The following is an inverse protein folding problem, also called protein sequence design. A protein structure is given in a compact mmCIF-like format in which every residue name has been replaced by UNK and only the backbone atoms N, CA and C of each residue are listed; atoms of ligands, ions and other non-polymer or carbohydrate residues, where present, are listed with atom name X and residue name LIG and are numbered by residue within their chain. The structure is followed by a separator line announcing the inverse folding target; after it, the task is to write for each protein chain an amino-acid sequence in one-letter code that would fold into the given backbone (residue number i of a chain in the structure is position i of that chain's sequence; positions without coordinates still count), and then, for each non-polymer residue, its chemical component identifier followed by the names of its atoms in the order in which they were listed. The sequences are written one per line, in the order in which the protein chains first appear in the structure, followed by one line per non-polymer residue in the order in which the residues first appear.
data_IF_384253408541
#
_entry.id   IF_384253408541
#
_cell.length_a   1.000
_cell.length_b   1.000
_cell.length_c   1.000
_cell.angle_alpha   90.00
_cell.angle_beta   90.00
_cell.angle_gamma   90.00
#
_symmetry.space_group_name_H-M   'P 1'
#
loop_
_entity.id
_entity.type
_entity.pdbx_description
1 polymer ?
#
# COMPACT_ATOMS: atom_id res chain seq x y z
N UNK A 1 -0.58 1.21 -19.62
CA UNK A 1 0.38 1.07 -18.99
C UNK A 1 0.27 2.52 -17.99
N UNK A 2 -0.19 3.44 -17.92
CA UNK A 2 -1.06 4.94 -17.66
C UNK A 2 -1.40 4.46 -16.17
N UNK A 3 -2.18 3.27 -16.05
CA UNK A 3 -3.02 3.36 -14.59
C UNK A 3 -1.94 2.75 -13.19
N UNK A 4 -0.70 2.63 -13.77
CA UNK A 4 0.20 2.09 -12.65
C UNK A 4 1.20 2.94 -12.58
N UNK A 5 1.32 3.93 -13.65
CA UNK A 5 2.30 4.96 -13.35
C UNK A 5 1.74 5.98 -12.19
N UNK A 6 0.18 6.18 -12.78
CA UNK A 6 -0.53 7.31 -11.72
C UNK A 6 -1.22 6.70 -10.45
N UNK A 7 -0.72 4.92 -10.10
CA UNK A 7 -0.47 4.69 -8.77
C UNK A 7 0.55 5.35 -8.02
N UNK A 8 1.30 4.96 -8.78
CA UNK A 8 3.00 5.39 -8.15
C UNK A 8 3.36 6.46 -7.72
N UNK A 9 2.86 7.59 -8.81
CA UNK A 9 2.97 9.21 -8.33
C UNK A 9 2.78 9.47 -6.92
N UNK A 10 1.82 8.45 -6.33
CA UNK A 10 1.65 9.31 -4.85
C UNK A 10 2.45 8.84 -3.76
N UNK A 11 2.61 9.32 -3.45
CA UNK A 11 4.17 9.28 -1.77
C UNK A 11 3.53 7.92 -0.82
N UNK A 12 2.36 8.62 -0.69
CA UNK A 12 1.51 7.28 0.26
C UNK A 12 1.76 5.75 -0.11
N UNK A 13 1.35 6.06 -1.16
CA UNK A 13 1.14 4.69 -1.76
C UNK A 13 2.07 4.25 -2.52
N UNK A 14 3.25 4.55 -2.75
CA UNK A 14 4.65 4.23 -2.67
C UNK A 14 5.25 3.75 -1.43
N UNK A 15 5.17 4.46 -0.55
CA UNK A 15 5.36 4.45 0.99
C UNK A 15 4.99 2.51 1.72
N UNK A 16 3.86 2.76 1.59
CA UNK A 16 3.09 1.90 1.65
C UNK A 16 3.10 0.57 1.26
N UNK A 17 3.40 0.14 -0.14
CA UNK A 17 4.42 -0.27 -0.94
C UNK A 17 5.21 -1.24 -0.29
N UNK A 18 6.75 0.04 -0.61
CA UNK A 18 7.58 -0.29 0.58
C UNK A 18 7.12 -1.30 1.62
N UNK A 19 6.47 -0.49 2.74
CA UNK A 19 6.32 -1.08 3.67
C UNK A 19 5.92 -2.79 3.24
N UNK A 20 5.20 -3.06 2.91
CA UNK A 20 4.42 -4.49 2.07
C UNK A 20 5.39 -5.26 1.71
N UNK A 21 6.33 -4.90 0.66
CA UNK A 21 7.46 -5.69 0.08
C UNK A 21 8.49 -6.20 1.26
N UNK A 22 8.61 -5.23 2.13
CA UNK A 22 9.57 -6.01 3.41
C UNK A 22 9.52 -6.87 4.10
N UNK A 23 7.79 -6.93 4.23
CA UNK A 23 7.17 -7.99 5.24
C UNK A 23 6.78 -8.86 4.88
N UNK A 24 6.96 -10.32 5.40
CA UNK A 24 6.10 -11.91 5.12
C UNK A 24 5.00 -11.80 5.64
N UNK A 25 4.14 -12.26 4.67
CA UNK A 25 2.38 -12.47 5.17
C UNK A 25 1.82 -10.71 5.13
N UNK A 26 0.51 -10.97 5.99
CA UNK A 26 -0.74 -10.17 5.82
C UNK A 26 -0.02 -9.13 7.48
N UNK A 27 -0.43 -8.09 7.39
CA UNK A 27 -0.89 -6.81 7.90
C UNK A 27 -1.97 -6.19 8.30
N UNK A 28 -2.21 -5.99 9.58
CA UNK A 28 -3.86 -5.05 9.64
C UNK A 28 -3.90 -4.04 9.12
N UNK A 29 -4.64 -2.77 8.83
CA UNK A 29 -4.93 -1.52 8.36
C UNK A 29 -4.20 -0.85 9.54
N UNK A 30 -5.09 -0.71 10.44
CA UNK A 30 -4.49 -0.09 11.62
C UNK A 30 -2.68 -0.03 12.14
N UNK A 31 -2.21 -1.11 12.31
CA UNK A 31 -0.79 -1.77 12.45
C UNK A 31 0.29 -0.91 11.09
N UNK A 32 -0.45 -1.36 9.96
CA UNK A 32 0.37 -0.55 8.38
C UNK A 32 0.01 1.22 9.00
N UNK A 33 -1.12 2.02 8.91
CA UNK A 33 -1.82 2.99 9.38
C UNK A 33 -0.28 3.79 10.40
N UNK A 34 -0.14 3.34 11.57
CA UNK A 34 0.72 3.29 12.73
C UNK A 34 2.25 3.32 11.74
N UNK A 35 2.54 2.40 11.20
CA UNK A 35 4.01 1.78 10.52
C UNK A 35 3.99 3.22 9.47
N UNK A 36 2.75 3.78 9.03
CA UNK A 36 3.44 4.61 8.24
C UNK A 36 3.25 6.22 9.05
N UNK A 37 2.48 6.36 9.70
CA UNK A 37 2.78 7.92 10.93
C UNK A 37 4.19 7.81 11.31
N UNK A 38 4.73 6.83 11.69
CA UNK A 38 5.86 6.75 13.02
C UNK A 38 7.02 7.22 11.03
N UNK A 39 6.82 7.13 10.01
CA UNK A 39 7.64 7.35 8.77
C UNK A 39 7.77 8.67 7.61
N UNK A 40 5.83 9.18 8.00
CA UNK A 40 5.92 10.11 7.28
C UNK A 40 6.74 11.66 7.77
N UNK A 41 6.17 12.61 6.97
CA UNK A 41 6.74 13.79 7.85
C UNK A 41 5.77 14.54 8.07
N UNK A 42 5.05 14.82 9.42
CA UNK A 42 4.35 15.80 9.87
C UNK A 42 3.25 14.54 10.62
N UNK A 43 3.84 13.62 11.20
CA UNK A 43 3.57 13.27 12.46
C UNK A 43 1.69 13.20 12.39
N UNK A 44 1.39 12.71 10.84
CA UNK A 44 -0.44 12.15 10.60
C UNK A 44 -0.74 11.12 11.79
N UNK A 45 -1.67 12.19 12.25
CA UNK A 45 -3.37 10.94 12.91
C UNK A 45 -3.52 9.41 12.31
N UNK A 46 -2.70 8.35 13.25
CA UNK A 46 -3.51 7.18 12.46
C UNK A 46 -4.34 6.94 12.33
N UNK A 47 -5.50 7.52 12.55
CA UNK A 47 -6.73 6.87 12.50
C UNK A 47 -7.16 7.42 11.44
N UNK A 48 -6.60 8.87 10.97
CA UNK A 48 -6.59 9.47 9.91
C UNK A 48 -6.30 8.97 8.84
N UNK A 49 -5.71 8.21 8.78
CA UNK A 49 -4.36 7.62 8.21
C UNK A 49 -5.31 5.96 7.54
N UNK A 50 -5.48 5.85 8.55
CA UNK A 50 -6.91 4.56 8.78
C UNK A 50 -7.86 4.66 7.50
N UNK A 51 -8.66 5.43 8.19
CA UNK A 51 -9.62 6.06 7.15
C UNK A 51 -9.59 5.91 5.29
N UNK A 52 -8.21 6.86 5.60
CA UNK A 52 -7.34 7.03 4.06
C UNK A 52 -6.91 5.95 3.30
N UNK A 53 -6.67 5.05 4.18
CA UNK A 53 -5.96 3.63 3.69
C UNK A 53 -7.53 3.00 2.57
N UNK A 54 -8.29 2.48 4.18
CA UNK A 54 -9.35 1.66 3.36
C UNK A 54 -10.11 2.68 2.10
N UNK A 55 -10.76 3.89 2.25
CA UNK A 55 -11.19 4.48 1.21
C UNK A 55 -10.57 5.01 0.25
N UNK A 56 -9.23 5.21 -0.23
CA UNK A 56 -8.38 5.93 -0.98
C UNK A 56 -7.39 4.97 -1.85
N UNK A 57 -6.75 4.22 -0.91
CA UNK A 57 -5.10 3.79 -1.44
C UNK A 57 -5.13 2.51 -1.90
N UNK A 58 -5.99 1.69 -0.59
CA UNK A 58 -5.59 0.43 -0.87
C UNK A 58 -6.70 -0.19 -1.76
N UNK A 59 -7.80 0.22 -2.03
CA UNK A 59 -9.16 -0.12 -3.57
C UNK A 59 -8.00 0.18 -4.42
N UNK A 60 -7.62 1.13 -4.86
CA UNK A 60 -6.98 1.88 -6.23
C UNK A 60 -5.86 0.65 -5.84
N UNK A 61 -4.91 0.24 -5.14
CA UNK A 61 -3.34 -0.35 -5.17
C UNK A 61 -4.05 -1.93 -5.26
N UNK A 62 -5.44 -2.13 -4.50
CA UNK A 62 -5.96 -3.76 -5.56
C UNK A 62 -6.62 -3.74 -6.66
N UNK A 63 -6.76 -2.87 -7.46
CA UNK A 63 -7.10 -2.81 -8.62
C UNK A 63 -6.16 -2.99 -9.63
N UNK A 64 -4.99 -2.84 -9.14
CA UNK A 64 -3.74 -3.04 -10.19
C UNK A 64 -2.99 -4.25 -9.38
N UNK A 65 -3.43 -5.12 -8.53
CA UNK A 65 -2.81 -6.53 -8.06
C UNK A 65 -1.41 -5.79 -7.18
N UNK A 66 -1.29 -4.67 -7.07
CA UNK A 66 -0.42 -4.59 -6.25
C UNK A 66 -0.14 -5.04 -4.97
N UNK A 67 -1.48 -5.03 -4.07
CA UNK A 67 -1.72 -5.54 -3.07
C UNK A 67 -3.00 -6.49 -3.01
N UNK A 68 -2.77 -7.73 -1.96
CA UNK A 68 -4.16 -8.41 -2.03
C UNK A 68 -4.44 -7.33 -0.69
N UNK A 69 -5.66 -7.12 -0.64
CA UNK A 69 -6.88 -6.63 0.38
C UNK A 69 -7.98 -6.69 0.54
N UNK A 70 -8.46 -7.62 0.99
CA UNK A 70 -9.69 -8.29 1.54
C UNK A 70 -10.41 -7.46 2.75
N UNK A 71 -11.28 -6.37 2.43
CA UNK A 71 -11.78 -5.62 3.21
C UNK A 71 -13.03 -6.05 4.32
N UNK A 72 -13.30 -7.28 4.39
CA UNK A 72 -13.81 -8.40 5.34
C UNK A 72 -12.88 -8.44 6.26
N UNK A 73 -11.59 -9.21 6.03
CA UNK A 73 -10.35 -9.41 6.93
C UNK A 73 -9.43 -8.67 7.71
N UNK A 74 -9.67 -7.51 7.19
CA UNK A 74 -8.87 -6.32 7.54
C UNK A 74 -7.29 -6.70 7.31
N UNK A 75 -6.88 -6.90 6.88
CA UNK A 75 -5.47 -7.53 6.27
C UNK A 75 -5.10 -6.95 4.71
N UNK A 76 -3.85 -6.42 5.05
CA UNK A 76 -3.07 -6.01 3.63
C UNK A 76 -2.46 -7.02 3.53
N UNK A 77 -1.71 -7.68 2.47
CA UNK A 77 -0.45 -7.75 2.22
C UNK A 77 -0.02 -7.47 0.72
N UNK A 78 1.13 -7.65 0.83
CA UNK A 78 1.76 -7.65 -0.67
C UNK A 78 1.77 -8.63 -1.43
N UNK A 79 0.78 -8.42 -2.57
CA UNK A 79 0.48 -9.35 -3.92
C UNK A 79 1.47 -9.79 -5.21
N UNK A 80 2.76 -9.06 -4.84
CA UNK A 80 3.65 -9.05 -5.76
C UNK A 80 3.08 -9.25 -7.43
N UNK A 81 1.80 -8.89 -7.65
CA UNK A 81 1.43 -8.32 -9.02
C UNK A 81 2.58 -8.55 -9.96
N UNK A 82 2.24 -8.84 -11.32
CA UNK A 82 3.12 -9.00 -12.13
C UNK A 82 3.62 -7.59 -12.82
N UNK A 83 3.21 -6.52 -12.54
CA UNK A 83 3.66 -5.18 -12.87
C UNK A 83 5.49 -4.90 -11.80
N UNK A 84 4.96 -5.64 -10.66
CA UNK A 84 6.59 -5.20 -9.63
C UNK A 84 7.44 -5.69 -10.49
N UNK A 85 7.26 -7.65 -10.66
CA UNK A 85 8.15 -8.50 -11.24
C UNK A 85 8.33 -7.59 -12.22
N UNK A 86 7.75 -7.00 -13.28
CA UNK A 86 8.48 -6.18 -14.53
C UNK A 86 8.95 -5.01 -14.40
N UNK A 87 9.13 -4.03 -13.38
CA UNK A 87 9.47 -3.08 -12.78
C UNK A 87 10.69 -3.42 -12.47
N UNK A 88 11.23 -4.99 -11.71
CA UNK A 88 12.51 -5.17 -11.02
C UNK A 88 13.03 -5.75 -11.80
N UNK A 89 12.11 -6.30 -13.40
CA UNK A 89 13.31 -6.81 -14.38
C UNK A 89 13.68 -5.71 -15.19
N UNK A 90 13.38 -4.43 -15.16
CA UNK A 90 14.00 -3.20 -15.73
C UNK A 90 15.29 -2.32 -15.17
N UNK A 91 15.58 -2.99 -14.19
CA UNK A 91 16.95 -2.28 -13.72
C UNK A 91 17.78 -3.32 -13.72
#
# INVERSE_FOLDING_TARGET
MDAVFGVLSDARRRRTIRILQTREGSISVPALAETLAAREPGDPDPDRLVVSLQHVHLPKLETTGIVEYTSDRSGVQYGGGPLVERLLEQV
#
